data_IF_636498740375
#
_entry.id   IF_636498740375
#
_cell.length_a   1.000
_cell.length_b   1.000
_cell.length_c   1.000
_cell.angle_alpha   90.00
_cell.angle_beta   90.00
_cell.angle_gamma   90.00
#
_symmetry.space_group_name_H-M   'P 1'
#
loop_
_entity.id
_entity.type
_entity.pdbx_description
1 polymer ?
#
# COMPACT_ATOMS: atom_id res chain seq x y z
N UNK A 1 -13.52 -5.17 -19.06
CA UNK A 1 -12.22 -5.59 -18.38
C UNK A 1 -12.00 -5.02 -17.08
N UNK A 2 -10.96 -5.43 -16.71
CA UNK A 2 -11.07 -4.87 -15.46
C UNK A 2 -9.14 -4.44 -16.04
N UNK A 3 -9.34 -2.88 -15.03
CA UNK A 3 -8.02 -2.69 -15.19
C UNK A 3 -7.05 -2.55 -14.30
N UNK A 4 -6.39 -3.56 -14.17
CA UNK A 4 -5.68 -3.77 -12.91
C UNK A 4 -4.48 -2.50 -12.54
N UNK A 5 -4.06 -1.65 -13.79
CA UNK A 5 -2.62 -0.98 -13.42
C UNK A 5 -3.16 -0.09 -12.12
N UNK A 6 -2.23 0.26 -11.33
CA UNK A 6 -2.18 0.69 -9.90
C UNK A 6 -3.21 0.52 -8.94
N UNK A 7 -3.41 -0.97 -8.99
CA UNK A 7 -3.74 -1.56 -8.08
C UNK A 7 -2.83 -1.43 -6.88
N UNK A 8 -1.68 -2.06 -6.84
CA UNK A 8 -0.51 -2.60 -5.81
C UNK A 8 0.01 -1.19 -6.30
N UNK A 9 0.62 -0.78 -4.98
CA UNK A 9 2.03 0.04 -4.33
C UNK A 9 3.16 -0.24 -3.95
N UNK A 10 3.64 -0.35 -4.70
CA UNK A 10 5.61 -0.93 -3.81
C UNK A 10 6.17 0.56 -3.03
N UNK A 11 6.92 -0.15 -2.62
CA UNK A 11 7.70 0.88 -1.25
C UNK A 11 8.38 2.01 -2.20
N UNK A 12 8.90 2.30 -3.13
CA UNK A 12 9.35 3.37 -4.09
C UNK A 12 8.08 3.95 -4.05
N UNK A 13 7.26 3.98 -4.50
CA UNK A 13 6.07 4.80 -4.28
C UNK A 13 5.69 4.99 -3.12
N UNK A 14 5.44 4.26 -1.79
CA UNK A 14 5.31 4.76 -0.77
C UNK A 14 6.07 5.70 -0.19
N UNK A 15 7.77 5.36 -0.57
CA UNK A 15 8.38 6.89 -0.12
C UNK A 15 8.03 8.15 -0.40
N UNK A 16 7.62 7.89 -1.99
CA UNK A 16 7.30 9.17 -2.47
C UNK A 16 6.08 9.58 -2.29
N UNK A 17 4.98 8.93 -1.44
CA UNK A 17 3.55 9.31 -1.32
C UNK A 17 3.96 10.25 0.10
N UNK A 18 4.80 9.26 1.25
CA UNK A 18 4.82 9.46 2.61
C UNK A 18 6.14 10.62 2.88
N UNK A 19 6.84 10.48 2.02
CA UNK A 19 7.91 10.86 2.59
C UNK A 19 8.90 10.33 2.99
N UNK A 20 9.08 9.29 3.24
CA UNK A 20 9.80 8.57 4.38
C UNK A 20 10.71 7.38 3.90
N UNK A 21 11.31 6.93 4.41
CA UNK A 21 12.71 5.82 4.17
C UNK A 21 12.16 4.46 3.29
N UNK A 22 13.26 3.87 3.01
CA UNK A 22 12.80 2.59 2.73
C UNK A 22 12.40 1.46 3.29
N UNK A 23 12.88 1.84 4.43
CA UNK A 23 12.73 0.92 5.60
C UNK A 23 11.46 1.00 6.45
N UNK A 24 10.72 2.64 6.11
CA UNK A 24 9.63 2.87 6.99
C UNK A 24 8.31 2.02 6.17
N UNK A 25 8.72 2.48 4.60
CA UNK A 25 7.76 1.90 3.43
C UNK A 25 7.29 0.54 3.44
N UNK A 26 8.78 -0.58 3.47
CA UNK A 26 8.65 -1.59 3.91
C UNK A 26 7.62 -2.25 4.89
N UNK A 27 7.87 -1.53 6.03
CA UNK A 27 7.53 -2.09 7.60
C UNK A 27 6.18 -1.63 7.29
N UNK A 28 5.42 -0.70 7.07
CA UNK A 28 4.47 0.27 6.59
C UNK A 28 3.77 -0.83 5.38
N UNK A 29 3.94 -1.30 4.62
CA UNK A 29 3.47 -2.70 3.71
C UNK A 29 3.35 -3.39 4.31
N UNK A 30 4.42 -4.13 4.82
CA UNK A 30 3.88 -5.30 5.99
C UNK A 30 2.87 -5.33 6.98
N UNK A 31 3.45 -4.03 7.57
CA UNK A 31 1.67 -4.00 8.84
C UNK A 31 0.36 -4.05 8.07
N UNK A 32 0.12 -3.10 6.99
CA UNK A 32 -0.80 -3.22 6.20
C UNK A 32 -1.07 -5.07 5.25
N UNK A 33 -0.10 -5.41 5.27
CA UNK A 33 -0.27 -6.63 4.74
C UNK A 33 -1.28 -7.53 5.83
N UNK A 34 -0.40 -7.65 7.25
CA UNK A 34 -0.86 -8.01 7.91
C UNK A 34 -2.18 -8.00 8.63
N UNK A 35 -2.78 -7.13 8.19
CA UNK A 35 -4.01 -6.55 8.54
C UNK A 35 -5.12 -7.14 7.39
N UNK A 36 -4.27 -7.06 6.22
CA UNK A 36 -5.38 -7.71 5.30
C UNK A 36 -5.38 -9.81 5.52
N UNK A 37 -4.26 -10.15 6.09
CA UNK A 37 -4.24 -11.13 5.94
C UNK A 37 -5.19 -11.73 6.91
N UNK A 38 -5.42 -11.04 8.33
CA UNK A 38 -6.34 -11.40 9.24
C UNK A 38 -7.87 -11.04 8.73
N UNK A 39 -7.73 -10.53 7.76
CA UNK A 39 -9.07 -10.29 7.29
C UNK A 39 -9.77 -11.49 6.17
N UNK A 40 -8.56 -12.10 6.33
CA UNK A 40 -9.05 -13.47 4.71
C UNK A 40 -8.40 -13.31 3.37
N UNK A 41 -7.56 -11.83 3.68
CA UNK A 41 -7.13 -11.59 1.96
C UNK A 41 -6.11 -12.27 1.73
N UNK A 42 -5.68 -12.03 0.71
CA UNK A 42 -4.36 -12.71 -0.02
C UNK A 42 -3.34 -11.93 -0.11
N UNK A 43 -2.02 -11.80 0.22
CA UNK A 43 -1.16 -10.23 0.20
C UNK A 43 -0.24 -10.77 -1.23
N UNK A 44 0.69 -10.19 -1.55
CA UNK A 44 1.73 -9.81 -2.31
C UNK A 44 2.80 -9.22 -1.33
N UNK A 45 3.87 -10.05 -1.34
CA UNK A 45 5.31 -9.96 -0.54
C UNK A 45 5.36 -8.53 -1.16
N UNK A 46 5.76 -7.18 -0.13
CA UNK A 46 6.23 -6.08 -0.79
C UNK A 46 5.35 -5.26 -1.85
N UNK A 47 4.44 -5.27 -1.64
CA UNK A 47 3.24 -5.02 -2.16
C UNK A 47 1.95 -4.68 -1.34
N UNK A 48 1.46 -3.66 -1.50
CA UNK A 48 -0.18 -3.28 -0.94
C UNK A 48 -0.83 -2.20 -1.98
N UNK A 49 -2.43 -3.22 -1.45
CA UNK A 49 -3.68 -2.92 -2.44
C UNK A 49 -3.69 -1.04 -2.10
N UNK A 50 -3.40 -0.61 -3.37
CA UNK A 50 -3.57 0.73 -3.34
C UNK A 50 -4.89 1.24 -2.73
N UNK A 51 -6.16 0.78 -2.78
CA UNK A 51 -7.09 1.08 -2.51
C UNK A 51 -7.27 0.83 -0.68
N UNK A 52 -6.62 0.12 -0.24
CA UNK A 52 -6.39 -0.42 1.47
C UNK A 52 -5.64 0.87 2.01
N UNK A 53 -4.15 0.82 1.25
CA UNK A 53 -3.58 1.95 1.59
C UNK A 53 -3.94 3.22 1.39
N UNK A 54 -4.75 3.64 0.86
CA UNK A 54 -5.95 4.93 0.71
C UNK A 54 -7.07 5.45 1.65
N UNK A 55 -7.74 4.00 2.15
CA UNK A 55 -8.10 4.17 3.51
C UNK A 55 -7.78 4.26 4.67
N UNK A 56 -6.44 3.71 4.83
CA UNK A 56 -5.76 3.67 6.03
C UNK A 56 -5.05 4.74 6.23
N UNK A 57 -4.76 5.56 4.85
CA UNK A 57 -3.66 6.63 5.56
C UNK A 57 -4.72 7.88 5.12
N UNK A 58 -5.58 8.22 6.01
CA UNK A 58 -6.88 9.38 5.90
C UNK A 58 -6.01 10.91 5.75
N UNK A 59 -6.07 11.57 4.51
CA UNK A 59 -5.93 12.82 3.94
C UNK A 59 -5.11 12.63 3.12
N UNK A 60 -4.45 11.26 2.18
CA UNK A 60 -4.15 11.73 1.43
C UNK A 60 -4.61 12.17 -0.20
N UNK A 61 -3.82 12.68 -0.41
CA UNK A 61 -3.79 13.24 -2.00
C UNK A 61 -3.23 12.37 -2.68
N UNK A 62 -3.42 11.44 -3.03
CA UNK A 62 -2.71 10.39 -4.00
C UNK A 62 -3.47 10.75 -5.41
N UNK A 63 -4.28 11.27 -5.62
CA UNK A 63 -4.79 11.11 -7.05
C UNK A 63 -4.16 11.71 -7.66
N UNK A 64 -4.03 12.16 -7.55
CA UNK A 64 -3.43 12.65 -8.60
C UNK A 64 -2.91 12.95 -9.32
#
# INVERSE_FOLDING_TARGET
MVNVTNTYLTATQIMEILGVSRATAYKTIHELNEELQENGYRIIAGKVPAKYFEEKYYGLQVMQ
#
